data_IF_179626157815
#
_entry.id   IF_179626157815
#
_cell.length_a   1.000
_cell.length_b   1.000
_cell.length_c   1.000
_cell.angle_alpha   90.00
_cell.angle_beta   90.00
_cell.angle_gamma   90.00
#
_symmetry.space_group_name_H-M   'P 1'
#
loop_
_entity.id
_entity.type
_entity.pdbx_description
1 polymer ?
#
# COMPACT_ATOMS: atom_id res chain seq x y z
N UNK A 1 1.21 -7.64 -24.19
CA UNK A 1 2.27 -7.51 -22.93
C UNK A 1 1.54 -6.47 -21.82
N UNK A 2 1.25 -6.76 -20.67
CA UNK A 2 0.60 -6.53 -19.66
C UNK A 2 1.80 -5.18 -18.86
N UNK A 3 1.21 -4.24 -19.02
CA UNK A 3 2.21 -2.90 -18.42
C UNK A 3 2.49 -2.67 -17.29
N UNK A 4 3.69 -3.20 -16.47
CA UNK A 4 3.96 -3.31 -15.14
C UNK A 4 4.28 -2.06 -14.18
N UNK A 5 3.69 -0.72 -14.32
CA UNK A 5 3.83 -0.39 -13.22
C UNK A 5 2.03 0.25 -12.99
N UNK A 6 1.10 -0.67 -12.50
CA UNK A 6 0.06 -0.01 -12.54
C UNK A 6 0.12 -0.47 -10.30
N UNK A 7 0.23 0.13 -9.27
CA UNK A 7 -0.53 -0.14 -8.27
C UNK A 7 -1.84 0.09 -8.36
N UNK A 8 -2.24 -1.38 -8.06
CA UNK A 8 -3.31 -1.51 -8.08
C UNK A 8 -4.66 -0.86 -7.35
N UNK A 9 -4.29 0.47 -7.34
CA UNK A 9 -5.65 0.90 -6.77
C UNK A 9 -7.03 1.18 -7.99
N UNK A 10 -8.02 1.17 -7.91
CA UNK A 10 -9.04 2.14 -9.15
C UNK A 10 -9.18 3.52 -9.10
N UNK A 11 -9.04 4.15 -9.74
CA UNK A 11 -8.79 5.60 -10.19
C UNK A 11 -10.50 5.94 -9.69
N UNK A 12 -11.51 5.14 -10.13
CA UNK A 12 -12.88 5.02 -10.12
C UNK A 12 -13.50 5.16 -8.51
N UNK A 13 -12.37 4.71 -7.59
CA UNK A 13 -12.51 4.53 -6.57
C UNK A 13 -12.17 5.37 -5.19
N UNK A 14 -11.54 6.62 -5.77
CA UNK A 14 -11.18 7.47 -4.72
C UNK A 14 -11.76 8.05 -4.12
N UNK A 15 -13.14 8.23 -4.51
CA UNK A 15 -13.90 9.14 -3.25
C UNK A 15 -14.32 8.21 -1.90
N UNK A 16 -14.19 6.82 -2.34
CA UNK A 16 -15.02 5.91 -1.38
C UNK A 16 -13.49 5.25 -0.41
N UNK A 17 -12.05 5.83 -0.86
CA UNK A 17 -10.64 5.52 0.03
C UNK A 17 -10.81 6.18 0.73
N UNK A 18 -10.33 5.82 2.32
CA UNK A 18 -9.87 6.81 3.60
C UNK A 18 -9.14 7.40 3.21
N UNK A 19 -9.19 9.15 4.01
CA UNK A 19 -8.13 9.96 3.38
C UNK A 19 -6.71 9.70 3.71
N UNK A 20 -6.44 8.77 4.67
CA UNK A 20 -4.97 7.71 4.92
C UNK A 20 -4.84 7.29 4.12
N UNK A 21 -5.88 6.85 2.74
CA UNK A 21 -5.92 5.87 2.22
C UNK A 21 -4.85 6.71 0.59
N UNK A 22 -5.79 8.02 0.81
CA UNK A 22 -5.54 9.21 -0.46
C UNK A 22 -4.52 9.36 -0.42
N UNK A 23 -3.90 10.07 0.79
CA UNK A 23 -2.30 10.85 1.05
C UNK A 23 -1.41 9.54 0.82
N UNK A 24 -1.52 8.71 1.32
CA UNK A 24 -1.10 7.40 0.86
C UNK A 24 -0.68 7.19 -1.12
N UNK A 25 -2.05 7.31 -1.79
CA UNK A 25 -1.90 7.23 -2.72
C UNK A 25 -1.15 8.30 -3.97
N UNK A 26 -1.64 9.55 -3.20
CA UNK A 26 -0.72 10.91 -3.91
C UNK A 26 0.43 10.84 -3.48
N UNK A 27 0.73 10.26 -2.44
CA UNK A 27 2.44 10.28 -2.45
C UNK A 27 3.31 9.56 -3.25
N UNK A 28 2.50 8.12 -3.54
CA UNK A 28 3.25 7.47 -4.34
C UNK A 28 3.08 7.58 -5.87
N UNK A 29 2.05 8.78 -6.45
CA UNK A 29 2.04 8.98 -7.59
C UNK A 29 2.78 10.24 -8.05
N UNK A 30 2.91 10.90 -6.69
CA UNK A 30 3.99 12.14 -7.30
C UNK A 30 5.64 11.78 -7.48
N UNK A 31 5.96 10.58 -7.11
CA UNK A 31 7.02 9.88 -7.69
C UNK A 31 7.54 10.33 -8.95
N UNK A 32 8.52 10.44 -9.58
CA UNK A 32 8.74 10.38 -11.26
C UNK A 32 9.29 9.45 -11.54
N UNK A 33 8.30 9.07 -12.76
CA UNK A 33 9.01 7.95 -13.67
C UNK A 33 10.29 7.81 -13.89
N UNK A 34 10.54 6.23 -13.28
CA UNK A 34 11.59 5.50 -13.53
C UNK A 34 12.42 6.39 -15.13
N UNK A 35 13.89 6.72 -15.47
CA UNK A 35 14.70 7.24 -16.22
C UNK A 35 14.41 6.43 -17.03
N UNK A 36 14.19 5.10 -17.36
CA UNK A 36 14.65 3.94 -18.48
C UNK A 36 12.87 3.45 -19.00
N UNK A 37 12.01 4.60 -17.92
CA UNK A 37 10.50 3.56 -18.07
C UNK A 37 9.90 4.49 -19.73
N UNK A 38 10.84 5.53 -19.68
CA UNK A 38 10.15 6.52 -20.96
C UNK A 38 10.59 5.02 -22.46
N UNK A 39 11.57 4.50 -22.01
CA UNK A 39 12.34 3.72 -23.24
C UNK A 39 11.55 2.22 -23.19
N UNK A 40 11.06 2.22 -21.98
CA UNK A 40 10.35 0.59 -22.58
C UNK A 40 8.98 0.49 -22.23
N UNK A 41 7.88 1.71 -22.32
CA UNK A 41 6.68 1.81 -22.79
C UNK A 41 6.61 2.90 -24.44
N UNK A 42 7.95 3.45 -24.62
CA UNK A 42 7.73 4.83 -25.52
C UNK A 42 6.85 5.55 -25.93
N UNK A 43 7.64 6.85 -26.27
CA UNK A 43 6.50 8.16 -26.37
C UNK A 43 5.27 8.40 -26.10
N UNK A 44 4.49 7.81 -27.15
CA UNK A 44 3.45 7.78 -27.40
C UNK A 44 2.20 7.50 -25.41
N UNK A 45 2.65 6.04 -25.30
CA UNK A 45 2.16 5.79 -24.37
C UNK A 45 2.75 6.20 -22.69
N UNK A 46 4.06 6.68 -22.87
CA UNK A 46 4.85 7.44 -21.66
C UNK A 46 4.05 8.65 -21.48
N UNK A 47 3.68 9.43 -22.67
CA UNK A 47 2.73 10.70 -22.61
C UNK A 47 1.46 10.53 -21.87
N UNK A 48 0.70 9.72 -22.27
CA UNK A 48 -0.70 9.32 -22.11
C UNK A 48 -0.77 8.99 -20.48
N UNK A 49 0.30 8.11 -19.99
CA UNK A 49 0.53 8.14 -18.44
C UNK A 49 0.74 9.10 -17.93
N UNK A 50 1.73 9.70 -18.16
CA UNK A 50 2.28 10.79 -17.66
C UNK A 50 0.43 12.16 -17.56
N UNK A 51 0.16 12.10 -18.83
CA UNK A 51 -1.32 12.93 -18.49
C UNK A 51 -2.22 12.16 -17.37
N UNK A 52 -1.96 10.75 -17.40
CA UNK A 52 -3.26 10.33 -16.35
C UNK A 52 -2.80 10.47 -14.96
N UNK A 53 -1.55 10.53 -14.95
CA UNK A 53 -0.99 10.70 -13.45
C UNK A 53 -1.21 11.93 -12.40
N UNK A 54 -0.91 13.47 -13.76
CA UNK A 54 -1.25 14.34 -12.95
C UNK A 54 -2.61 14.56 -13.34
N UNK A 55 -3.93 14.30 -14.24
CA UNK A 55 -4.83 13.91 -13.56
C UNK A 55 -5.07 13.62 -12.28
N UNK A 56 -4.86 12.21 -12.14
CA UNK A 56 -5.17 11.61 -11.02
C UNK A 56 -4.54 12.54 -9.45
N UNK A 57 -3.40 12.98 -9.54
CA UNK A 57 -2.92 13.67 -8.40
C UNK A 57 -3.49 15.08 -8.38
N UNK A 58 -4.23 15.84 -9.25
CA UNK A 58 -4.97 16.81 -8.84
C UNK A 58 -6.59 16.49 -8.38
N UNK A 59 -6.99 15.46 -8.70
CA UNK A 59 -8.27 15.14 -8.64
C UNK A 59 -8.01 14.50 -6.74
N UNK A 60 -7.22 13.80 -6.08
CA UNK A 60 -7.01 13.15 -5.51
C UNK A 60 -6.49 14.74 -4.20
N UNK A 61 -5.85 15.44 -4.56
CA UNK A 61 -5.42 16.69 -3.89
C UNK A 61 -7.01 17.23 -3.61
N UNK A 62 -7.76 17.55 -4.76
CA UNK A 62 -9.31 17.99 -4.66
C UNK A 62 -9.95 17.02 -3.60
N UNK A 63 -10.10 15.66 -3.64
CA UNK A 63 -10.99 15.03 -2.60
C UNK A 63 -10.52 15.29 -1.20
N UNK A 64 -9.33 15.24 -1.13
CA UNK A 64 -8.56 15.25 0.24
C UNK A 64 -8.83 16.68 0.73
N UNK A 65 -8.99 18.12 -0.19
CA UNK A 65 -8.99 19.05 0.45
C UNK A 65 -10.98 19.58 0.80
N UNK A 66 -11.54 18.81 0.07
CA UNK A 66 -13.25 19.24 -0.16
C UNK A 66 -13.56 17.65 1.18
N UNK A 67 -12.49 17.47 2.37
CA UNK A 67 -13.32 16.35 3.31
C UNK A 67 -13.25 17.08 4.76
N UNK A 68 -14.28 16.89 5.38
CA UNK A 68 -14.29 17.25 6.87
C UNK A 68 -13.13 16.54 7.66
N UNK A 69 -12.66 15.01 7.49
CA UNK A 69 -12.19 14.58 8.08
C UNK A 69 -10.37 15.06 7.82
N UNK A 70 -10.18 15.62 6.90
CA UNK A 70 -9.03 15.95 6.50
C UNK A 70 -7.84 16.59 7.54
N UNK A 71 -8.14 17.17 8.56
CA UNK A 71 -7.77 17.63 9.81
C UNK A 71 -7.75 16.79 11.17
N UNK A 72 -8.80 15.75 10.77
CA UNK A 72 -9.43 14.87 11.87
C UNK A 72 -8.35 13.97 12.49
N UNK A 73 -7.30 13.26 11.16
CA UNK A 73 -6.58 12.23 11.34
C UNK A 73 -5.50 12.77 12.21
N UNK A 74 -5.44 13.99 12.02
CA UNK A 74 -4.13 15.11 12.01
C UNK A 74 -4.55 15.69 14.00
N UNK A 75 -5.49 15.68 13.76
CA UNK A 75 -6.04 16.62 15.02
C UNK A 75 -5.97 15.48 16.28
N UNK A 76 -6.70 14.24 15.82
CA UNK A 76 -7.30 13.11 16.34
C UNK A 76 -5.72 12.75 17.05
N UNK A 77 -5.17 12.67 16.28
CA UNK A 77 -3.42 12.33 16.86
C UNK A 77 -2.59 13.39 17.55
N UNK A 78 -3.03 14.77 17.26
CA UNK A 78 -2.03 15.89 17.91
C UNK A 78 -2.98 14.84 19.42
N UNK A 79 -4.27 14.97 19.70
CA UNK A 79 -5.19 15.25 20.88
C UNK A 79 -4.56 13.87 21.55
N UNK A 80 -4.44 12.69 20.80
CA UNK A 80 -3.89 11.61 21.48
C UNK A 80 -2.38 11.56 22.03
N UNK A 81 -1.14 12.61 21.61
CA UNK A 81 -0.07 12.64 21.38
C UNK A 81 0.39 13.98 22.30
N UNK A 82 -0.08 14.91 22.58
CA UNK A 82 0.05 16.41 23.23
C UNK A 82 1.67 16.67 23.26
N UNK A 83 2.47 15.49 23.66
CA UNK A 83 3.92 15.38 24.36
C UNK A 83 4.76 14.63 23.80
N UNK A 84 4.48 14.20 22.60
CA UNK A 84 5.57 13.11 21.96
C UNK A 84 6.65 14.14 21.08
N UNK A 85 7.92 14.29 21.32
CA UNK A 85 8.81 14.56 20.89
C UNK A 85 8.75 14.07 19.74
N UNK A 86 8.67 14.94 18.06
CA UNK A 86 9.04 14.51 17.08
C UNK A 86 10.13 13.24 16.96
N UNK A 87 10.15 11.77 16.98
CA UNK A 87 11.07 11.44 16.74
C UNK A 87 11.82 11.09 15.32
N UNK A 88 12.99 11.77 15.75
CA UNK A 88 13.83 11.92 14.56
C UNK A 88 14.23 10.55 13.19
N UNK A 89 13.75 9.60 13.97
CA UNK A 89 14.33 8.12 13.35
C UNK A 89 13.07 8.12 12.61
N UNK A 90 11.90 8.72 12.09
CA UNK A 90 11.01 8.13 11.50
C UNK A 90 11.03 8.31 9.94
N UNK A 91 10.74 7.19 9.24
CA UNK A 91 11.00 7.20 7.86
C UNK A 91 9.98 7.95 7.02
N UNK A 92 9.95 8.27 5.97
CA UNK A 92 9.12 8.70 4.83
C UNK A 92 9.00 7.67 4.03
N UNK A 93 7.96 7.21 3.38
CA UNK A 93 7.65 6.39 2.63
C UNK A 93 8.87 5.68 1.02
N UNK A 94 8.95 7.31 0.54
CA UNK A 94 10.17 6.96 -0.13
C UNK A 94 11.78 6.87 0.26
N UNK A 95 12.00 6.86 1.36
CA UNK A 95 13.01 6.46 2.37
C UNK A 95 13.07 4.87 2.51
N UNK A 96 11.90 4.06 3.11
CA UNK A 96 11.33 2.60 3.03
C UNK A 96 11.53 2.08 1.77
N UNK A 97 11.32 2.79 0.49
CA UNK A 97 10.87 2.28 -0.70
C UNK A 97 12.49 2.32 -1.40
N UNK A 98 13.23 3.41 -1.24
CA UNK A 98 15.02 3.29 -1.39
C UNK A 98 15.67 1.67 -0.32
N UNK A 99 15.35 1.72 0.50
CA UNK A 99 15.79 0.48 1.76
C UNK A 99 15.12 -0.65 1.39
N UNK A 100 14.22 -0.70 0.51
CA UNK A 100 13.41 -2.46 0.07
C UNK A 100 13.28 -1.61 -1.18
N UNK A 101 13.97 -1.70 -2.71
CA UNK A 101 13.75 -1.46 -3.94
C UNK A 101 12.68 -2.46 -4.72
N UNK A 102 12.65 -3.82 -4.41
CA UNK A 102 12.00 -4.73 -4.46
C UNK A 102 10.44 -4.98 -4.79
N UNK A 103 10.24 -3.74 -3.15
CA UNK A 103 8.92 -4.04 -2.32
C UNK A 103 8.13 -2.83 -2.15
N UNK A 104 8.90 -1.68 -3.17
CA UNK A 104 8.49 -0.47 -3.33
C UNK A 104 7.35 -0.13 -3.71
N UNK A 105 6.76 -0.44 -4.82
CA UNK A 105 5.58 -0.67 -5.76
C UNK A 105 4.74 -1.26 -5.13
N UNK A 106 4.69 -2.42 -3.92
CA UNK A 106 3.79 -2.95 -3.10
C UNK A 106 4.02 -2.63 -1.41
N UNK A 107 4.75 -1.59 -1.22
CA UNK A 107 4.36 -1.21 0.04
C UNK A 107 3.25 -0.87 0.17
N UNK A 108 2.63 -0.33 0.05
CA UNK A 108 1.14 0.15 0.01
C UNK A 108 0.41 -1.05 0.76
N UNK A 109 0.15 -1.97 -0.32
CA UNK A 109 -0.94 -3.26 -0.05
C UNK A 109 -0.08 -4.10 0.96
N UNK A 110 1.48 -3.88 1.47
CA UNK A 110 1.75 -4.27 2.82
C UNK A 110 1.48 -3.79 4.13
N UNK A 111 1.24 -2.24 3.48
CA UNK A 111 0.75 -1.94 5.11
C UNK A 111 -1.00 -1.45 5.10
N UNK A 112 -1.67 -2.11 4.25
CA UNK A 112 -2.73 -2.14 4.27
C UNK A 112 -3.29 -3.67 4.46
N UNK A 113 -2.04 -4.38 4.19
CA UNK A 113 -2.80 -6.05 4.71
C UNK A 113 -2.30 -6.12 6.26
N UNK A 114 -0.95 -5.87 6.93
CA UNK A 114 -0.46 -5.57 8.51
C UNK A 114 -1.35 -4.10 9.09
N UNK A 115 -2.22 -3.70 8.16
CA UNK A 115 -2.53 -2.25 9.52
C UNK A 115 -1.54 -2.10 9.92
N UNK A 116 -0.72 -1.57 9.20
CA UNK A 116 0.07 -0.41 9.86
C UNK A 116 0.09 1.28 9.70
N UNK A 117 -0.42 1.62 11.10
CA UNK A 117 -0.84 2.95 11.54
C UNK A 117 0.06 3.56 11.68
N UNK A 118 -0.49 5.02 11.13
CA UNK A 118 0.74 6.03 11.02
C UNK A 118 1.21 7.24 12.34
N UNK A 119 2.36 6.46 12.89
CA UNK A 119 2.70 7.23 14.38
C UNK A 119 2.98 8.05 14.25
N UNK A 120 3.46 9.24 13.06
CA UNK A 120 3.88 10.39 13.32
C UNK A 120 3.71 11.46 11.95
N UNK A 121 3.73 12.45 12.35
CA UNK A 121 3.59 13.39 11.11
C UNK A 121 4.99 14.49 11.39
N UNK A 122 5.23 15.12 10.58
CA UNK A 122 6.43 16.03 10.14
C UNK A 122 5.91 16.85 10.19
N UNK A 123 6.39 18.35 10.38
CA UNK A 123 5.95 19.78 10.06
C UNK A 123 4.91 19.99 8.93
N UNK A 124 5.41 19.42 7.86
CA UNK A 124 4.65 20.04 6.71
C UNK A 124 3.11 18.77 6.55
N UNK A 125 2.96 17.89 8.14
CA UNK A 125 2.10 16.95 7.63
C UNK A 125 2.06 15.84 6.88
N UNK A 126 3.20 15.29 6.19
CA UNK A 126 3.93 14.30 6.17
C UNK A 126 3.93 13.29 6.82
N UNK A 127 3.28 11.88 6.49
CA UNK A 127 3.29 10.95 7.45
C UNK A 127 4.81 10.16 7.64
N UNK A 128 5.36 9.89 8.43
CA UNK A 128 6.47 8.99 8.98
C UNK A 128 5.89 7.90 9.30
N UNK A 129 6.69 6.42 9.21
CA UNK A 129 6.42 5.16 9.52
C UNK A 129 7.62 4.92 10.90
N UNK A 130 7.57 3.94 11.62
CA UNK A 130 8.43 3.02 12.08
C UNK A 130 9.22 1.40 11.14
N UNK A 131 10.64 1.84 10.98
CA UNK A 131 11.43 1.04 10.36
C UNK A 131 10.94 -0.46 10.84
N UNK A 132 10.47 -0.82 12.22
CA UNK A 132 10.27 -1.70 12.90
C UNK A 132 8.81 -2.30 12.30
N UNK A 133 7.58 -1.23 12.08
CA UNK A 133 6.88 -1.78 11.56
C UNK A 133 7.03 -2.42 9.94
N UNK A 134 7.51 -2.50 9.43
CA UNK A 134 8.02 -3.51 8.19
C UNK A 134 9.15 -4.29 8.15
N UNK A 135 9.60 -5.32 9.17
CA UNK A 135 10.74 -6.03 9.65
C UNK A 135 10.24 -6.71 8.99
N UNK A 136 8.63 -7.31 8.61
CA UNK A 136 8.57 -8.53 8.20
C UNK A 136 9.22 -8.69 6.24
N UNK A 137 8.88 -7.59 6.23
CA UNK A 137 9.19 -7.84 4.34
C UNK A 137 10.65 -7.41 4.19
N UNK A 138 11.32 -7.24 4.86
CA UNK A 138 13.05 -7.68 4.85
C UNK A 138 13.37 -9.21 4.00
N UNK A 139 14.28 -9.18 4.05
CA UNK A 139 14.49 -10.59 2.86
C UNK A 139 15.21 -11.78 3.73
N UNK A 140 16.07 -11.22 4.28
CA UNK A 140 16.13 -11.84 6.05
C UNK A 140 14.81 -12.38 7.20
N UNK A 141 13.86 -11.63 7.28
CA UNK A 141 12.72 -12.12 7.53
C UNK A 141 11.32 -13.16 7.10
N UNK A 142 11.64 -12.92 5.80
CA UNK A 142 10.58 -14.05 4.79
C UNK A 142 10.51 -15.52 5.44
N UNK A 143 11.19 -16.60 5.47
CA UNK A 143 11.36 -17.45 5.92
C UNK A 143 10.41 -17.72 7.18
N UNK A 144 10.32 -16.55 8.25
CA UNK A 144 9.50 -16.60 9.62
C UNK A 144 8.47 -15.68 9.35
N UNK A 145 8.08 -14.84 8.47
CA UNK A 145 7.18 -13.84 8.47
C UNK A 145 6.18 -13.92 7.40
N UNK A 146 6.64 -14.92 6.49
CA UNK A 146 5.38 -15.49 5.60
C UNK A 146 5.20 -14.77 4.76
N UNK A 147 5.91 -13.67 4.75
CA UNK A 147 5.76 -12.13 3.90
C UNK A 147 7.08 -13.14 2.89
N UNK A 148 6.74 -12.39 1.34
CA UNK A 148 7.97 -12.62 0.18
C UNK A 148 7.85 -11.45 -0.34
N UNK A 149 9.05 -11.55 -1.54
CA UNK A 149 9.20 -10.40 -2.22
C UNK A 149 7.73 -10.06 -3.36
N UNK A 150 7.13 -11.02 -3.31
CA UNK A 150 5.94 -10.68 -4.28
C UNK A 150 4.62 -10.54 -4.06
N UNK A 151 4.68 -11.46 -2.28
CA UNK A 151 2.84 -11.47 -1.98
C UNK A 151 3.64 -12.48 -0.47
N UNK A 152 2.47 -13.02 0.06
CA UNK A 152 1.89 -13.89 1.37
C UNK A 152 1.87 -15.16 1.24
N UNK A 153 2.32 -16.23 1.83
CA UNK A 153 1.71 -17.26 2.10
C UNK A 153 0.08 -16.83 2.81
N UNK A 154 -0.26 -18.24 1.86
CA UNK A 154 -2.03 -18.72 2.79
C UNK A 154 -2.19 -18.48 4.52
N UNK A 155 -0.90 -18.93 4.74
CA UNK A 155 -0.92 -19.19 5.86
C UNK A 155 -1.00 -17.89 6.68
N UNK A 156 0.12 -17.19 6.13
CA UNK A 156 -0.08 -15.80 6.86
C UNK A 156 -1.12 -15.40 6.49
N UNK A 157 -1.65 -14.87 5.63
CA UNK A 157 -2.70 -14.20 5.12
C UNK A 157 -3.91 -14.81 6.33
N UNK A 158 -4.12 -16.13 6.53
CA UNK A 158 -4.96 -16.62 7.47
C UNK A 158 -4.89 -16.26 8.79
N UNK A 159 -3.67 -15.74 9.32
CA UNK A 159 -3.23 -15.33 10.84
C UNK A 159 -3.11 -13.86 10.46
N UNK A 160 -3.16 -13.48 9.94
CA UNK A 160 -3.63 -11.60 9.79
C UNK A 160 -4.68 -11.65 9.79
N UNK A 161 -5.78 -12.14 9.03
CA UNK A 161 -7.24 -12.20 9.46
C UNK A 161 -7.91 -13.61 9.82
N UNK A 162 -7.53 -13.99 11.63
CA UNK A 162 -8.07 -15.51 12.16
C UNK A 162 -9.61 -15.87 11.85
N UNK A 163 -10.44 -14.34 11.44
CA UNK A 163 -11.48 -14.24 11.82
C UNK A 163 -13.04 -14.66 10.33
N UNK A 164 -11.75 -14.81 9.29
CA UNK A 164 -12.80 -15.13 7.88
C UNK A 164 -13.42 -16.44 8.26
N UNK A 165 -14.40 -16.42 7.35
CA UNK A 165 -14.96 -17.31 6.35
C UNK A 165 -13.62 -18.37 5.73
N UNK A 166 -13.11 -19.44 6.00
CA UNK A 166 -12.02 -20.86 5.23
C UNK A 166 -12.76 -20.95 4.02
N UNK A 167 -13.96 -21.03 4.03
CA UNK A 167 -14.87 -22.05 2.70
C UNK A 167 -14.89 -20.77 1.70
N UNK A 168 -15.27 -19.55 1.89
CA UNK A 168 -15.66 -18.25 1.21
C UNK A 168 -14.02 -18.19 0.73
N UNK A 169 -13.31 -17.88 1.83
CA UNK A 169 -11.21 -17.44 1.10
C UNK A 169 -11.02 -18.47 0.02
N UNK A 170 -11.27 -20.30 0.48
CA UNK A 170 -10.62 -20.91 -1.13
C UNK A 170 -11.12 -20.58 -2.10
N UNK A 171 -12.74 -20.53 -1.71
CA UNK A 171 -13.04 -20.79 -3.71
C UNK A 171 -12.80 -18.67 -3.76
N UNK A 172 -12.47 -17.89 -3.34
CA UNK A 172 -11.88 -16.68 -3.51
C UNK A 172 -10.53 -16.92 -4.28
N UNK A 173 -10.01 -17.67 -3.49
CA UNK A 173 -8.09 -18.03 -3.86
C UNK A 173 -7.99 -19.27 -5.44
N UNK A 174 -9.03 -19.47 -5.40
CA UNK A 174 -9.14 -20.24 -6.66
C UNK A 174 -9.98 -19.36 -7.76
N UNK A 175 -9.69 -18.52 -7.76
CA UNK A 175 -9.83 -17.45 -8.99
C UNK A 175 -8.61 -16.20 -9.11
N UNK A 176 -7.56 -16.38 -8.12
CA UNK A 176 -6.54 -16.10 -8.53
C UNK A 176 -5.24 -16.77 -9.07
N UNK A 177 -4.80 -15.75 -9.16
CA UNK A 177 -3.44 -16.13 -10.44
C UNK A 177 -2.39 -16.37 -9.34
N UNK A 178 -2.23 -17.41 -8.20
CA UNK A 178 -1.03 -18.22 -7.26
C UNK A 178 0.35 -17.94 -7.85
N UNK A 179 1.09 -17.35 -7.44
CA UNK A 179 2.54 -17.24 -8.01
C UNK A 179 3.62 -18.22 -6.70
N UNK A 180 4.87 -18.73 -7.77
CA UNK A 180 5.64 -19.69 -6.88
C UNK A 180 6.72 -18.50 -6.33
N UNK A 181 7.10 -18.30 -5.16
CA UNK A 181 7.94 -17.74 -4.84
C UNK A 181 9.44 -18.67 -4.66
N UNK A 182 10.55 -17.81 -4.42
CA UNK A 182 12.09 -18.36 -4.52
C UNK A 182 12.47 -19.34 -3.91
N UNK A 183 11.39 -20.04 -2.98
CA UNK A 183 11.11 -21.05 -1.93
C UNK A 183 10.57 -21.92 -2.17
N UNK A 184 9.68 -21.70 -3.66
CA UNK A 184 9.02 -22.56 -4.54
C UNK A 184 7.52 -22.61 -3.41
N UNK A 185 7.57 -22.44 -2.06
CA UNK A 185 6.49 -21.80 -1.82
C UNK A 185 5.40 -21.29 -2.72
N UNK A 186 3.67 -21.08 -2.69
CA UNK A 186 3.16 -20.65 -3.58
C UNK A 186 2.37 -19.19 -2.28
N UNK A 187 2.52 -18.40 -3.39
CA UNK A 187 2.28 -17.27 -2.61
C UNK A 187 1.15 -16.48 -3.08
N UNK A 188 -0.04 -15.83 -2.62
CA UNK A 188 -0.96 -15.08 -2.94
C UNK A 188 -0.58 -13.60 -3.15
N UNK A 189 -0.19 -12.94 -4.22
CA UNK A 189 0.16 -11.55 -4.66
C UNK A 189 -0.17 -10.39 -3.62
N UNK A 190 0.49 -9.56 -3.31
CA UNK A 190 -0.19 -8.78 -2.66
C UNK A 190 -1.44 -8.00 -2.55
N UNK A 191 -1.57 -8.03 -3.72
CA UNK A 191 -2.79 -6.65 -4.74
C UNK A 191 -4.28 -7.77 -4.32
N UNK A 192 -4.27 -9.48 -5.11
CA UNK A 192 -5.45 -10.25 -4.82
C UNK A 192 -5.12 -10.56 -3.41
N UNK A 193 -4.83 -10.25 -2.62
CA UNK A 193 -4.73 -10.41 -0.96
C UNK A 193 -5.70 -9.22 -0.74
N UNK A 194 -5.31 -8.08 -0.68
CA UNK A 194 -6.35 -6.81 -0.53
C UNK A 194 -7.34 -7.07 -0.82
N UNK A 195 -7.64 -7.72 -2.65
CA UNK A 195 -8.81 -7.07 -2.99
C UNK A 195 -9.68 -8.72 -1.95
N UNK A 196 -8.96 -9.56 -1.45
CA UNK A 196 -9.83 -10.56 -0.94
C UNK A 196 -9.90 -10.39 0.73
N UNK A 197 -9.06 -9.43 1.61
CA UNK A 197 -9.21 -8.71 2.53
C UNK A 197 -10.66 -8.10 2.26
N UNK A 198 -10.57 -7.07 1.60
CA UNK A 198 -11.97 -6.16 1.02
C UNK A 198 -13.29 -6.72 1.24
N UNK A 199 -13.03 -8.69 0.17
CA UNK A 199 -14.45 -9.40 0.10
C UNK A 199 -14.90 -9.79 1.70
N UNK A 200 -13.76 -10.21 2.44
CA UNK A 200 -13.88 -11.26 3.72
C UNK A 200 -14.07 -10.46 5.31
N UNK A 201 -13.15 -9.75 4.63
CA UNK A 201 -13.13 -8.83 5.87
C UNK A 201 -14.03 -7.06 6.01
N UNK A 202 -14.14 -6.59 5.10
CA UNK A 202 -14.74 -5.24 5.79
C UNK A 202 -16.10 -5.50 5.12
N UNK A 203 -16.60 -6.35 4.87
CA UNK A 203 -18.17 -6.64 4.28
C UNK A 203 -18.51 -7.47 5.66
N UNK A 204 -17.44 -7.85 6.64
CA UNK A 204 -18.27 -7.95 8.12
C UNK A 204 -18.08 -6.74 9.07
N UNK A 205 -18.09 -5.87 9.08
CA UNK A 205 -17.88 -4.74 9.87
C UNK A 205 -18.80 -3.83 9.08
N UNK A 206 -19.71 -3.79 8.15
CA UNK A 206 -20.76 -2.56 7.87
C UNK A 206 -22.09 -3.76 7.77
#
# INVERSE_FOLDING_TARGET
>A
MSSYNELKWRDEDYEKYSTDKLYFIWNVLKQPFPPQYREMVGELAFRKEKKQREENLKRIKEIISSRDDKSEIREAWKKLHPNKEIKKDGKYINELAKLMPNMAEQLGAFIELENIEIKYFDENGEPLYELADFKDIFPENFAQSGFRKYGLTKEQFLKIYPNIDKENFERLLSQVNLEQAEDSSTIIPYYPAIQIKQILVDQLNN
#
